data_IF_438030614078
#
_entry.id   IF_438030614078
#
_cell.length_a   1.000
_cell.length_b   1.000
_cell.length_c   1.000
_cell.angle_alpha   90.00
_cell.angle_beta   90.00
_cell.angle_gamma   90.00
#
_symmetry.space_group_name_H-M   'P 1'
#
loop_
_entity.id
_entity.type
_entity.pdbx_description
1 polymer ?
#
# COMPACT_ATOMS: atom_id res chain seq x y z
N UNK A 1 -9.91 -1.48 8.35
CA UNK A 1 -9.83 0.08 8.06
C UNK A 1 -9.87 1.22 7.59
N UNK A 2 -9.94 2.87 7.63
CA UNK A 2 -9.84 3.66 6.78
C UNK A 2 -8.76 3.06 5.69
N UNK A 3 -9.60 3.36 3.88
CA UNK A 3 -8.37 3.52 3.27
C UNK A 3 -7.31 4.81 3.24
N UNK A 4 -7.56 5.96 4.02
CA UNK A 4 -6.27 6.79 4.87
C UNK A 4 -5.56 6.02 5.83
N UNK A 5 -5.90 5.40 6.84
CA UNK A 5 -5.13 4.46 7.80
C UNK A 5 -4.40 3.67 6.91
N UNK A 6 -4.53 3.13 6.14
CA UNK A 6 -3.73 2.45 5.44
C UNK A 6 -3.17 2.53 4.61
N UNK A 7 -2.93 3.94 3.62
CA UNK A 7 -1.82 4.40 3.45
C UNK A 7 -0.75 5.03 4.27
N UNK A 8 -1.69 5.59 5.42
CA UNK A 8 -0.04 6.15 6.44
C UNK A 8 0.64 5.09 7.03
N UNK A 9 -0.17 4.01 7.18
CA UNK A 9 0.88 2.99 7.80
C UNK A 9 1.84 2.54 6.45
N UNK A 10 1.55 2.37 5.50
CA UNK A 10 2.77 2.16 4.27
C UNK A 10 3.60 3.42 4.34
N UNK A 11 3.29 4.79 4.45
CA UNK A 11 4.31 5.71 4.70
C UNK A 11 5.21 5.62 6.08
N UNK A 12 4.64 5.03 7.21
CA UNK A 12 5.62 4.97 8.45
C UNK A 12 6.04 3.69 7.75
N UNK A 13 5.73 2.55 6.69
CA UNK A 13 6.65 1.27 6.66
C UNK A 13 8.27 1.86 6.09
N UNK A 14 7.82 2.84 5.23
CA UNK A 14 8.48 3.66 4.07
C UNK A 14 9.58 4.09 4.92
N UNK A 15 9.48 4.61 5.54
CA UNK A 15 10.13 5.62 6.42
C UNK A 15 11.15 4.41 7.26
N UNK A 16 10.54 3.74 7.78
CA UNK A 16 11.40 2.48 8.54
C UNK A 16 12.33 1.71 8.00
N UNK A 17 12.01 1.47 6.57
CA UNK A 17 12.71 0.44 5.94
C UNK A 17 14.24 1.80 5.21
N UNK A 18 13.53 3.00 5.34
CA UNK A 18 14.91 3.79 4.69
C UNK A 18 15.61 4.20 5.66
N UNK A 19 15.77 4.02 6.84
CA UNK A 19 16.12 5.07 8.20
C UNK A 19 16.85 2.78 8.90
N UNK A 20 16.79 2.17 8.12
CA UNK A 20 17.22 0.58 8.00
C UNK A 20 16.62 0.09 9.16
N UNK A 21 15.62 0.45 10.32
CA UNK A 21 14.99 -0.08 11.30
C UNK A 21 14.37 -1.33 10.99
N UNK A 22 14.10 -1.44 9.88
CA UNK A 22 13.78 -3.02 9.19
C UNK A 22 13.83 -3.72 7.76
N UNK A 23 14.26 -4.90 7.63
CA UNK A 23 14.45 -4.81 6.02
C UNK A 23 13.76 -5.16 5.23
N UNK A 24 14.24 -5.09 3.98
CA UNK A 24 13.30 -5.27 3.01
C UNK A 24 11.92 -6.10 3.01
N UNK A 25 12.57 -7.56 3.37
CA UNK A 25 11.54 -8.54 3.51
C UNK A 25 10.11 -8.06 4.49
N UNK A 26 11.07 -7.43 5.95
CA UNK A 26 10.04 -6.90 6.55
C UNK A 26 9.09 -6.11 6.16
N UNK A 27 9.48 -5.42 5.71
CA UNK A 27 8.70 -3.82 5.15
C UNK A 27 7.54 -4.62 4.06
N UNK A 28 8.05 -5.42 3.24
CA UNK A 28 6.81 -6.43 2.25
C UNK A 28 6.00 -7.26 2.64
N UNK A 29 5.94 -7.45 4.09
CA UNK A 29 5.31 -8.61 5.08
C UNK A 29 4.46 -7.52 5.86
N UNK A 30 4.68 -6.40 6.26
CA UNK A 30 4.10 -5.15 7.07
C UNK A 30 3.24 -4.80 5.80
N UNK A 31 3.51 -4.39 4.61
CA UNK A 31 2.71 -3.49 3.59
C UNK A 31 1.66 -4.40 2.95
N UNK A 32 1.96 -5.62 2.79
CA UNK A 32 0.76 -6.42 1.95
C UNK A 32 -0.53 -6.27 2.49
N UNK A 33 -0.66 -6.66 3.48
CA UNK A 33 -2.01 -6.20 4.65
C UNK A 33 -2.43 -4.77 3.87
N UNK A 34 -2.18 -3.81 3.70
CA UNK A 34 -2.15 -2.46 3.76
C UNK A 34 -2.55 -2.58 2.11
N UNK A 35 -1.70 -2.60 1.27
CA UNK A 35 -1.68 -2.79 -0.24
C UNK A 35 -3.04 -3.58 -0.38
N UNK A 36 -3.40 -4.91 -0.26
CA UNK A 36 -4.56 -5.20 -0.98
C UNK A 36 -5.76 -4.61 -0.14
N UNK A 37 -6.34 -3.91 1.25
CA UNK A 37 -7.18 -3.39 1.36
C UNK A 37 -7.24 -2.38 0.27
N UNK A 38 -6.27 -1.50 -0.11
CA UNK A 38 -6.14 -0.05 -0.72
C UNK A 38 -6.34 -0.71 -2.38
N UNK A 39 -5.53 -1.86 -2.50
CA UNK A 39 -6.39 -2.16 -4.41
C UNK A 39 -7.90 -2.76 -4.24
N UNK A 40 -8.16 -3.40 -3.11
CA UNK A 40 -9.74 -3.78 -2.86
C UNK A 40 -10.64 -2.39 -3.28
N UNK A 41 -9.84 -1.03 -2.48
CA UNK A 41 -11.14 0.28 -2.18
C UNK A 41 -10.77 0.67 -3.76
N UNK A 42 -9.68 0.58 -4.36
CA UNK A 42 -9.30 1.26 -5.88
C UNK A 42 -10.20 0.54 -6.92
N UNK A 43 -10.35 -0.61 -6.76
CA UNK A 43 -10.95 -1.31 -7.47
C UNK A 43 -12.23 -0.98 -7.53
N UNK A 44 -13.01 -1.41 -6.53
CA UNK A 44 -14.43 -0.86 -5.96
C UNK A 44 -14.82 0.69 -6.83
N UNK A 45 -13.70 1.59 -6.57
CA UNK A 45 -13.82 3.02 -7.31
C UNK A 45 -13.72 3.08 -8.67
N UNK A 46 -12.92 2.06 -9.26
CA UNK A 46 -12.57 2.11 -10.85
C UNK A 46 -13.89 1.45 -11.73
N UNK A 47 -14.38 0.42 -10.95
CA UNK A 47 -15.41 -0.31 -11.22
C UNK A 47 -16.82 0.48 -11.07
N UNK A 48 -16.99 1.61 -10.05
CA UNK A 48 -17.69 2.28 -9.85
C UNK A 48 -17.83 3.75 -11.38
N UNK A 49 -16.68 3.77 -11.77
CA UNK A 49 -16.46 5.01 -12.87
C UNK A 49 -16.28 3.86 -14.18
N UNK A 50 -16.42 3.23 -14.40
CA UNK A 50 -16.32 2.18 -15.22
C UNK A 50 -14.76 2.56 -15.77
N UNK A 51 -13.97 2.90 -15.08
CA UNK A 51 -12.57 3.00 -15.50
C UNK A 51 -11.33 1.84 -15.46
N UNK A 52 -10.28 1.89 -15.57
CA UNK A 52 -9.53 0.25 -15.70
C UNK A 52 -8.78 0.70 -14.23
N UNK A 53 -8.64 -0.09 -13.40
CA UNK A 53 -7.83 -0.47 -12.06
C UNK A 53 -6.14 -0.39 -12.44
N UNK A 54 -5.73 -0.20 -11.86
CA UNK A 54 -4.41 -0.21 -11.64
C UNK A 54 -3.77 -0.58 -10.59
N UNK A 55 -3.74 -1.51 -9.86
CA UNK A 55 -3.12 -2.11 -8.99
C UNK A 55 -1.74 -1.12 -8.13
N UNK A 56 -1.65 -1.11 -6.77
CA UNK A 56 -0.60 -0.21 -5.90
C UNK A 56 0.40 -1.68 -6.10
N UNK A 57 1.46 -1.45 -6.06
CA UNK A 57 2.44 -2.44 -5.82
C UNK A 57 3.74 -2.01 -4.96
N UNK A 58 4.05 -3.02 -3.67
CA UNK A 58 5.00 -2.76 -2.93
C UNK A 58 6.37 -1.63 -3.66
N UNK A 59 6.75 -2.09 -4.26
CA UNK A 59 7.71 -1.52 -5.40
C UNK A 59 7.45 0.13 -5.50
N UNK A 60 6.66 0.36 -5.99
CA UNK A 60 5.89 1.51 -6.93
C UNK A 60 5.71 2.28 -5.52
N UNK A 61 4.93 2.00 -4.27
CA UNK A 61 5.02 2.71 -3.27
C UNK A 61 6.05 3.11 -2.10
N UNK A 62 7.26 2.00 -2.56
CA UNK A 62 8.63 2.04 -1.61
C UNK A 62 9.69 2.76 -2.50
N UNK A 63 9.32 3.53 -3.51
CA UNK A 63 10.09 4.48 -4.59
C UNK A 63 9.83 6.15 -3.92
#
# INVERSE_FOLDING_TARGET
>A
MSGEESRYQIQVIKLRLLSKEISYEKARELATPHLKELNEIGKRIAEKHRRKHYPLTFTGMMR
#
